data_IF_877358396023
#
_entry.id   IF_877358396023
#
_cell.length_a   1.000
_cell.length_b   1.000
_cell.length_c   1.000
_cell.angle_alpha   90.00
_cell.angle_beta   90.00
_cell.angle_gamma   90.00
#
_symmetry.space_group_name_H-M   'P 1'
#
loop_
_entity.id
_entity.type
_entity.pdbx_description
1 polymer ?
#
# COMPACT_ATOMS: atom_id res chain seq x y z
N UNK A 1 48.74 9.70 -22.43
CA UNK A 1 48.56 8.35 -21.83
C UNK A 1 47.57 7.99 -20.22
N UNK A 2 47.78 9.48 -19.83
CA UNK A 2 47.52 10.20 -18.34
C UNK A 2 45.51 10.56 -18.30
N UNK A 3 45.03 10.61 -19.37
CA UNK A 3 43.56 11.62 -19.25
C UNK A 3 42.54 10.55 -19.42
N UNK A 4 42.49 10.03 -20.94
CA UNK A 4 41.70 8.37 -20.94
C UNK A 4 41.29 8.18 -19.70
N UNK A 5 42.34 7.22 -18.47
CA UNK A 5 42.49 6.65 -17.60
C UNK A 5 42.17 7.18 -16.23
N UNK A 6 41.82 8.56 -15.88
CA UNK A 6 41.13 9.64 -15.16
C UNK A 6 39.30 9.76 -15.72
N UNK A 7 38.96 9.51 -17.11
CA UNK A 7 37.98 9.70 -17.56
C UNK A 7 37.52 8.30 -17.33
N UNK A 8 37.97 7.23 -17.61
CA UNK A 8 37.09 5.94 -17.43
C UNK A 8 37.03 5.29 -16.45
N UNK A 9 38.02 6.06 -15.15
CA UNK A 9 37.23 5.66 -13.47
C UNK A 9 35.74 6.30 -13.06
N UNK A 10 36.12 7.67 -13.73
CA UNK A 10 34.91 8.42 -13.19
C UNK A 10 33.82 7.96 -13.46
N UNK A 11 33.42 7.54 -15.17
CA UNK A 11 32.32 7.16 -15.88
C UNK A 11 32.13 5.70 -14.89
N UNK A 12 33.38 4.92 -15.06
CA UNK A 12 32.16 3.64 -13.97
C UNK A 12 32.24 4.12 -12.16
N UNK A 13 32.27 4.60 -12.09
CA UNK A 13 32.30 4.98 -10.51
C UNK A 13 30.98 5.74 -10.44
N UNK A 14 30.33 6.61 -11.46
CA UNK A 14 29.08 7.12 -12.02
C UNK A 14 27.97 6.59 -12.18
N UNK A 15 28.61 5.12 -12.75
CA UNK A 15 27.80 3.86 -13.43
C UNK A 15 27.38 3.29 -11.98
N UNK A 16 28.58 2.78 -11.01
CA UNK A 16 28.27 2.08 -10.01
C UNK A 16 27.15 2.89 -8.91
N UNK A 17 27.37 4.28 -8.96
CA UNK A 17 26.34 4.65 -7.81
C UNK A 17 25.11 4.83 -8.46
N UNK A 18 24.58 4.79 -9.72
CA UNK A 18 23.45 5.03 -9.97
C UNK A 18 23.07 3.77 -10.09
N UNK A 19 23.36 2.48 -10.05
CA UNK A 19 22.97 1.39 -10.04
C UNK A 19 22.78 0.88 -8.77
N UNK A 20 23.43 1.73 -7.63
CA UNK A 20 22.99 1.41 -6.37
C UNK A 20 22.34 2.10 -5.58
N UNK A 21 21.78 3.15 -5.98
CA UNK A 21 20.63 4.01 -5.50
C UNK A 21 19.35 2.98 -5.86
N UNK A 22 19.62 2.52 -7.39
CA UNK A 22 18.04 1.80 -7.62
C UNK A 22 17.34 0.47 -6.88
N UNK A 23 18.09 -0.20 -5.70
CA UNK A 23 18.39 -1.11 -5.09
C UNK A 23 17.78 -0.81 -3.39
N UNK A 24 18.27 0.42 -3.41
CA UNK A 24 17.95 0.79 -2.11
C UNK A 24 16.38 1.26 -1.80
N UNK A 25 15.79 1.69 -2.75
CA UNK A 25 13.38 1.90 -2.88
C UNK A 25 13.50 0.19 -3.31
N UNK A 26 14.03 -0.70 -2.78
CA UNK A 26 13.48 -1.46 -2.63
C UNK A 26 13.13 -1.69 -1.28
N UNK A 27 11.68 -1.34 -0.97
CA UNK A 27 11.14 -0.65 0.17
C UNK A 27 10.45 -2.33 1.06
N UNK A 28 10.74 -2.07 2.25
CA UNK A 28 10.02 -3.36 2.96
C UNK A 28 8.56 -3.62 2.06
N UNK A 29 8.44 -4.86 2.11
CA UNK A 29 6.36 -5.52 1.65
C UNK A 29 6.24 -6.02 2.73
N UNK A 30 4.68 -6.06 2.92
CA UNK A 30 4.21 -7.43 3.19
C UNK A 30 4.75 -8.20 3.01
N UNK A 31 4.15 -9.27 4.33
CA UNK A 31 4.51 -10.70 3.85
C UNK A 31 3.07 -11.33 4.60
N UNK A 32 2.60 -12.24 3.38
CA UNK A 32 1.19 -12.92 3.49
C UNK A 32 0.32 -12.09 2.30
N UNK A 33 -1.47 -12.55 2.86
CA UNK A 33 -2.00 -12.37 1.85
C UNK A 33 -2.97 -11.26 2.41
N UNK A 34 -3.29 -10.05 1.68
CA UNK A 34 -4.37 -9.23 2.18
C UNK A 34 -5.29 -8.95 0.93
N UNK A 35 -6.50 -9.84 1.26
CA UNK A 35 -7.94 -10.07 0.31
C UNK A 35 -9.78 -8.92 1.14
N UNK A 36 -9.59 -8.39 -0.18
CA UNK A 36 -10.86 -7.57 -0.98
C UNK A 36 -11.98 -8.20 -1.49
N UNK A 37 -13.58 -7.73 -0.72
CA UNK A 37 -14.28 -8.06 -1.14
C UNK A 37 -15.75 -7.07 -1.46
N UNK A 38 -16.14 -7.53 -2.30
CA UNK A 38 -16.88 -6.13 -2.61
C UNK A 38 -18.46 -6.77 -1.95
N UNK A 39 -19.73 -6.47 -1.31
CA UNK A 39 -21.07 -7.14 -0.93
C UNK A 39 -21.57 -8.10 -1.50
N UNK A 40 -21.85 -7.53 -2.96
CA UNK A 40 -22.63 -8.70 -3.90
C UNK A 40 -21.69 -8.75 -4.91
N UNK A 41 -20.48 -8.67 -5.11
CA UNK A 41 -19.25 -8.98 -5.95
C UNK A 41 -18.92 -10.15 -5.71
N UNK A 42 -18.48 -10.67 -6.58
CA UNK A 42 -17.84 -12.01 -6.94
C UNK A 42 -16.43 -11.99 -7.22
N UNK A 43 -16.13 -10.13 -7.20
CA UNK A 43 -14.78 -10.22 -7.46
C UNK A 43 -14.10 -10.22 -6.00
N UNK A 44 -13.18 -11.06 -5.65
CA UNK A 44 -12.25 -10.76 -4.77
C UNK A 44 -10.75 -10.19 -5.59
N UNK A 45 -9.85 -9.40 -4.82
CA UNK A 45 -8.70 -8.89 -5.33
C UNK A 45 -7.81 -9.12 -3.84
N UNK A 46 -6.94 -9.90 -4.49
CA UNK A 46 -5.41 -10.33 -3.21
C UNK A 46 -4.25 -9.18 -3.34
N UNK A 47 -3.76 -8.78 -2.40
CA UNK A 47 -2.46 -8.11 -2.52
C UNK A 47 -1.44 -8.98 -1.61
N UNK A 48 -0.62 -9.12 -2.27
CA UNK A 48 0.73 -9.83 -1.67
C UNK A 48 2.25 -8.95 -1.88
N UNK A 49 2.87 -9.18 -1.14
CA UNK A 49 4.32 -8.26 -1.04
C UNK A 49 3.52 -6.71 -1.73
N UNK A 50 2.43 -6.23 -1.00
CA UNK A 50 2.33 -5.05 -1.13
C UNK A 50 3.46 -3.69 -0.11
N UNK A 51 4.42 -2.65 -0.99
CA UNK A 51 5.11 -1.84 0.03
C UNK A 51 4.62 -1.27 0.75
N UNK A 52 5.12 -1.21 2.48
CA UNK A 52 4.53 -1.14 3.50
C UNK A 52 4.69 0.50 3.11
N UNK A 53 4.94 1.22 2.53
CA UNK A 53 4.69 2.50 2.23
C UNK A 53 3.73 3.46 1.18
N UNK A 54 3.25 4.14 1.65
CA UNK A 54 2.35 4.53 0.79
C UNK A 54 0.86 4.20 0.91
N UNK A 55 0.52 4.80 -0.58
CA UNK A 55 -1.68 5.15 -0.08
C UNK A 55 -1.47 3.44 -1.32
N UNK A 56 -2.42 2.82 -0.66
CA UNK A 56 -2.86 1.42 -2.10
C UNK A 56 -4.64 1.66 -2.43
N UNK A 57 -4.42 1.60 -3.46
CA UNK A 57 -5.92 1.92 -3.95
C UNK A 57 -6.79 0.43 -3.99
N UNK A 58 -7.71 0.63 -3.68
CA UNK A 58 -8.88 -1.27 -3.92
C UNK A 58 -9.09 -1.21 -4.71
N UNK A 59 -8.67 -2.40 -5.77
CA UNK A 59 -8.53 -2.30 -7.25
C UNK A 59 -10.43 -3.40 -7.47
N UNK A 60 -11.10 -2.89 -6.12
CA UNK A 60 -12.78 -3.12 -6.47
C UNK A 60 -13.63 -1.72 -7.46
N UNK A 61 -14.31 -1.88 -7.90
CA UNK A 61 -15.11 -0.76 -8.92
C UNK A 61 -16.00 0.07 -8.15
N UNK A 62 -16.59 -0.91 -7.20
CA UNK A 62 -17.38 -0.07 -6.08
C UNK A 62 -16.87 0.20 -4.89
N UNK A 63 -15.78 -0.32 -4.32
CA UNK A 63 -15.01 -0.33 -3.25
C UNK A 63 -15.38 -1.76 -2.42
N UNK A 64 -14.26 -1.93 -1.19
CA UNK A 64 -14.27 -3.43 -0.32
C UNK A 64 -15.37 -2.51 0.45
N UNK A 65 -16.21 -4.21 0.91
CA UNK A 65 -16.99 -4.47 1.88
C UNK A 65 -16.61 -5.11 3.22
N UNK A 66 -15.32 -6.13 2.78
CA UNK A 66 -15.23 -6.89 3.23
C UNK A 66 -13.44 -7.16 3.49
N UNK A 67 -13.23 -7.40 4.15
CA UNK A 67 -11.59 -7.71 4.35
C UNK A 67 -11.02 -8.85 5.23
N UNK A 68 -9.88 -9.06 4.73
CA UNK A 68 -9.51 -10.57 5.41
C UNK A 68 -7.82 -10.08 5.25
N UNK A 69 -7.10 -10.05 6.83
CA UNK A 69 -5.34 -9.32 6.42
C UNK A 69 -5.27 -10.59 7.36
N UNK A 70 -4.36 -11.34 6.27
CA UNK A 70 -3.36 -12.39 6.30
C UNK A 70 -2.29 -12.06 6.17
N UNK A 71 -2.32 -10.65 7.18
CA UNK A 71 -0.31 -11.03 6.43
C UNK A 71 0.19 -10.61 7.80
N UNK A 72 1.30 -10.58 8.03
CA UNK A 72 2.19 -10.15 9.27
C UNK A 72 1.98 -8.49 9.64
N UNK A 73 1.38 -7.88 9.56
CA UNK A 73 1.13 -6.36 9.93
C UNK A 73 -0.15 -6.21 9.40
N UNK A 74 -0.10 -4.68 10.45
CA UNK A 74 -1.70 -4.24 10.17
C UNK A 74 -1.71 -3.76 9.31
N UNK A 75 -3.29 -2.82 9.12
CA UNK A 75 -3.57 -1.96 8.01
C UNK A 75 -4.67 -0.70 8.77
N UNK A 76 -4.63 0.29 8.03
CA UNK A 76 -5.75 1.33 8.28
C UNK A 76 -6.67 0.76 6.69
N UNK A 77 -8.14 1.56 6.46
CA UNK A 77 -8.84 1.38 5.38
C UNK A 77 -9.43 2.82 5.38
N UNK A 78 -9.30 2.65 4.07
CA UNK A 78 -9.91 4.86 3.91
C UNK A 78 -11.35 4.29 2.73
N UNK A 79 -12.32 5.33 3.35
CA UNK A 79 -13.41 5.74 2.13
C UNK A 79 -13.05 6.15 1.22
N UNK A 80 -11.62 7.29 1.03
CA UNK A 80 -11.66 8.12 -0.21
C UNK A 80 -10.42 6.96 -1.06
N UNK A 81 -10.02 7.09 -2.29
CA UNK A 81 -9.54 6.57 -2.90
C UNK A 81 -7.92 6.61 -2.77
N UNK A 82 -7.75 7.64 -2.74
CA UNK A 82 -6.34 8.22 -1.90
C UNK A 82 -5.32 8.63 -0.06
N UNK A 83 -6.09 7.70 0.38
CA UNK A 83 -5.87 7.81 1.65
C UNK A 83 -6.05 8.61 2.75
N UNK A 84 -6.39 9.82 1.83
CA UNK A 84 -7.24 11.00 2.60
C UNK A 84 -8.28 10.87 3.29
N UNK A 85 -7.86 11.50 4.73
CA UNK A 85 -9.43 11.37 5.57
C UNK A 85 -10.58 12.23 5.21
N UNK A 86 -11.39 11.49 5.39
CA UNK A 86 -12.72 12.28 4.48
C UNK A 86 -13.13 13.68 5.54
N UNK A 87 -13.13 14.86 4.46
CA UNK A 87 -13.12 16.16 5.39
C UNK A 87 -15.01 16.54 5.68
N UNK A 88 -15.69 15.19 5.06
CA UNK A 88 -17.12 15.27 5.32
C UNK A 88 -17.50 15.05 7.21
N UNK A 89 -16.23 14.10 7.70
CA UNK A 89 -16.82 13.80 8.73
C UNK A 89 -16.26 14.59 9.93
N UNK A 90 -16.21 16.32 9.70
CA UNK A 90 -15.81 16.68 10.87
C UNK A 90 -14.87 16.72 11.56
N UNK A 91 -13.72 17.85 12.21
CA UNK A 91 -12.40 17.84 12.57
C UNK A 91 -12.01 16.66 13.55
N UNK A 92 -13.25 15.50 13.52
CA UNK A 92 -12.71 14.43 14.55
C UNK A 92 -12.95 13.04 13.21
N UNK A 93 -12.81 13.74 11.67
CA UNK A 93 -13.62 13.04 10.55
C UNK A 93 -12.95 11.59 10.40
N UNK A 94 -13.21 10.84 10.43
CA UNK A 94 -12.89 9.22 10.53
C UNK A 94 -10.98 9.03 10.68
N UNK A 95 -11.10 8.63 11.41
CA UNK A 95 -9.49 7.98 11.50
C UNK A 95 -9.68 6.45 11.08
N UNK A 96 -8.99 6.19 10.03
CA UNK A 96 -9.47 4.87 8.96
C UNK A 96 -9.38 3.89 10.30
N UNK A 97 -9.92 2.52 9.34
CA UNK A 97 -10.68 1.35 9.93
C UNK A 97 -9.33 0.27 10.00
N UNK A 98 -8.64 0.53 11.46
CA UNK A 98 -7.47 -0.41 12.09
C UNK A 98 -8.19 -1.79 11.73
N UNK A 99 -7.29 -2.60 10.71
CA UNK A 99 -7.07 -4.08 10.97
C UNK A 99 -6.32 -4.84 11.29
N UNK A 100 -6.12 -5.16 12.41
CA UNK A 100 -5.15 -6.24 12.95
C UNK A 100 -4.58 -7.13 11.84
N UNK A 101 -3.30 -7.51 12.43
CA UNK A 101 -2.70 -8.87 11.25
C UNK A 101 -3.46 -9.87 12.12
N UNK A 102 -4.11 -10.71 10.85
CA UNK A 102 -4.72 -12.19 10.94
C UNK A 102 -6.27 -11.60 11.27
N UNK A 103 -6.80 -10.56 11.07
CA UNK A 103 -7.89 -9.95 11.25
C UNK A 103 -8.72 -10.27 10.34
N UNK A 104 -10.11 -9.72 10.27
CA UNK A 104 -11.05 -9.63 9.34
C UNK A 104 -11.76 -8.46 9.70
N UNK A 105 -12.59 -7.93 8.78
CA UNK A 105 -13.25 -6.70 9.02
C UNK A 105 -14.68 -6.94 8.01
N UNK A 106 -15.71 -6.13 8.44
CA UNK A 106 -16.77 -6.15 7.52
C UNK A 106 -17.19 -5.10 8.07
N UNK A 107 -17.86 -3.90 6.81
CA UNK A 107 -18.81 -2.88 6.63
C UNK A 107 -19.77 -3.27 7.21
N UNK A 108 -20.69 -2.09 8.12
CA UNK A 108 -21.69 -2.02 8.66
C UNK A 108 -22.99 -1.97 7.78
N UNK A 109 -23.83 -2.46 7.60
CA UNK A 109 -25.22 -2.64 6.78
C UNK A 109 -25.56 -1.00 6.58
N UNK A 110 -25.43 -0.45 5.26
CA UNK A 110 -25.61 1.03 4.80
C UNK A 110 -24.46 1.98 5.38
N UNK A 111 -23.64 1.69 5.37
CA UNK A 111 -22.15 1.88 5.38
C UNK A 111 -21.59 2.25 4.22
N UNK A 112 -20.61 3.33 4.03
CA UNK A 112 -20.09 3.07 2.45
C UNK A 112 -18.64 2.39 2.73
N UNK A 113 -18.19 1.78 1.28
CA UNK A 113 -17.54 1.08 1.13
C UNK A 113 -15.89 1.36 1.41
N UNK A 114 -15.03 0.84 1.78
CA UNK A 114 -13.52 1.20 1.31
C UNK A 114 -12.70 1.27 0.33
N UNK A 115 -12.17 2.20 -0.01
CA UNK A 115 -11.08 2.47 -1.34
C UNK A 115 -9.88 2.59 -1.38
N UNK A 116 -9.39 2.66 -0.23
CA UNK A 116 -7.98 2.32 -0.52
C UNK A 116 -7.32 2.10 1.21
N UNK A 117 -6.23 1.57 1.63
CA UNK A 117 -5.44 1.25 2.23
C UNK A 117 -4.14 1.88 2.63
N UNK A 118 -3.49 1.87 3.80
CA UNK A 118 -2.06 1.86 4.30
C UNK A 118 -1.36 0.96 5.34
N UNK A 119 -0.58 0.17 5.08
CA UNK A 119 0.44 -0.50 6.06
C UNK A 119 0.56 0.26 7.28
N UNK A 120 -0.11 -0.37 8.51
CA UNK A 120 1.33 -0.34 9.17
C UNK A 120 2.70 -0.63 9.62
N UNK A 121 3.77 -0.21 9.81
CA UNK A 121 5.14 -0.36 9.87
C UNK A 121 6.01 -0.01 10.69
#
# INVERSE_FOLDING_TARGET
MSHSRRISTIVGVAALLLTASACSDLGRSTVGMLTFRGHDSPVEVSYSNTPVEGCHKILIPKGATHVENNTLVDIVLYRTENCAKAEAEGPEGAEGIYVATTLSNVTAPHSLPWRSFRVIH
#
